data_IF_869139525648
#
_entry.id   IF_869139525648
#
_cell.length_a   1.000
_cell.length_b   1.000
_cell.length_c   1.000
_cell.angle_alpha   90.00
_cell.angle_beta   90.00
_cell.angle_gamma   90.00
#
_symmetry.space_group_name_H-M   'P 1'
#
loop_
_entity.id
_entity.type
_entity.pdbx_description
1 polymer ?
#
# COMPACT_ATOMS: atom_id res chain seq x y z
N UNK A 1 -2.51 -36.37 34.02
CA UNK A 1 -1.50 -35.42 33.22
C UNK A 1 -1.52 -35.03 31.65
N UNK A 2 -2.33 -33.55 31.47
CA UNK A 2 -2.55 -33.18 30.08
C UNK A 2 -1.43 -33.09 30.04
N UNK A 3 -0.69 -33.68 28.35
CA UNK A 3 0.20 -33.56 27.03
C UNK A 3 0.50 -31.45 27.67
N UNK A 4 1.88 -30.92 27.87
CA UNK A 4 1.46 -29.13 27.66
C UNK A 4 1.45 -29.00 26.05
N UNK A 5 0.98 -27.80 26.23
CA UNK A 5 0.67 -27.64 24.60
C UNK A 5 2.27 -27.25 24.04
N UNK A 6 1.49 -27.98 22.73
CA UNK A 6 2.40 -27.28 22.04
C UNK A 6 3.12 -26.02 21.26
N UNK A 7 4.23 -25.61 21.47
CA UNK A 7 5.15 -24.26 21.14
C UNK A 7 5.27 -24.10 19.97
N UNK A 8 5.04 -22.65 18.86
CA UNK A 8 6.19 -22.71 18.01
C UNK A 8 6.41 -21.07 18.09
N UNK A 9 8.43 -21.32 17.98
CA UNK A 9 8.67 -19.84 18.50
C UNK A 9 9.56 -19.88 16.31
N UNK A 10 9.28 -18.58 16.49
CA UNK A 10 9.38 -17.81 15.27
C UNK A 10 10.27 -16.51 15.13
N UNK A 11 10.76 -15.90 14.05
CA UNK A 11 11.15 -14.59 13.64
C UNK A 11 10.43 -13.92 14.30
N UNK A 12 10.35 -12.33 14.80
CA UNK A 12 9.32 -11.21 14.77
C UNK A 12 9.10 -11.43 13.50
N UNK A 13 7.52 -11.54 13.40
CA UNK A 13 7.01 -11.21 11.50
C UNK A 13 7.00 -9.62 11.40
N UNK A 14 6.55 -9.33 10.12
CA UNK A 14 6.21 -8.04 9.64
C UNK A 14 4.56 -8.47 8.66
N UNK A 15 3.79 -7.32 8.84
CA UNK A 15 2.79 -6.94 8.19
C UNK A 15 2.69 -6.62 6.43
N UNK A 16 2.99 -7.21 5.53
CA UNK A 16 2.96 -6.60 4.34
C UNK A 16 1.68 -5.64 3.57
N UNK A 17 0.73 -5.87 4.55
CA UNK A 17 -0.81 -4.83 3.92
C UNK A 17 -1.55 -4.69 5.40
N UNK A 18 -1.43 -3.54 5.54
CA UNK A 18 -2.15 -2.86 6.44
C UNK A 18 -2.90 -1.69 6.61
N UNK A 19 -4.08 -1.54 6.87
CA UNK A 19 -4.47 -0.26 7.24
C UNK A 19 -4.72 0.16 8.61
N UNK A 20 -4.25 1.51 8.88
CA UNK A 20 -4.40 2.00 10.29
C UNK A 20 -5.33 2.99 10.37
N UNK A 21 -6.00 3.39 9.73
CA UNK A 21 -6.73 4.64 9.56
C UNK A 21 -6.06 5.62 10.31
N UNK A 22 -7.35 6.87 10.82
CA UNK A 22 -6.14 7.88 11.01
C UNK A 22 -7.42 8.02 12.80
N UNK A 23 -7.03 9.21 13.11
CA UNK A 23 -7.71 9.81 14.47
C UNK A 23 -7.60 8.88 15.61
N UNK A 24 -8.68 8.53 16.01
CA UNK A 24 -9.45 7.50 17.43
C UNK A 24 -8.99 6.04 17.22
N UNK A 25 -9.76 5.74 15.90
CA UNK A 25 -9.38 4.58 15.30
C UNK A 25 -8.09 4.15 15.51
N UNK A 26 -7.04 5.01 14.79
CA UNK A 26 -5.46 4.86 14.67
C UNK A 26 -5.06 4.24 16.06
N UNK A 27 -5.76 5.53 17.13
CA UNK A 27 -4.99 4.84 18.12
C UNK A 27 -5.53 3.50 19.19
N UNK A 28 -6.75 2.92 18.75
CA UNK A 28 -7.39 2.12 18.71
C UNK A 28 -6.79 0.26 18.36
N UNK A 29 -6.59 1.00 17.16
CA UNK A 29 -5.71 -0.35 15.97
C UNK A 29 -4.36 -0.65 15.64
N UNK A 30 -3.31 0.72 16.23
CA UNK A 30 -1.96 0.70 16.13
C UNK A 30 -1.18 -0.62 17.16
N UNK A 31 -1.80 -0.29 18.49
CA UNK A 31 -1.45 -1.26 19.19
C UNK A 31 -1.65 -2.90 19.16
N UNK A 32 -2.81 -3.52 18.39
CA UNK A 32 -2.94 -4.56 17.80
C UNK A 32 -1.56 -4.87 16.63
N UNK A 33 -1.37 -4.52 16.36
CA UNK A 33 0.06 -4.47 15.41
C UNK A 33 0.69 -4.74 16.02
N UNK A 34 1.50 -3.31 16.57
CA UNK A 34 2.75 -3.33 17.43
C UNK A 34 3.10 -3.96 18.52
N UNK A 35 2.24 -4.38 19.03
CA UNK A 35 2.76 -5.73 20.15
C UNK A 35 3.36 -7.06 19.37
N UNK A 36 2.90 -7.38 18.35
CA UNK A 36 3.34 -8.55 17.42
C UNK A 36 4.68 -8.22 16.43
N UNK A 37 4.01 -6.96 15.57
CA UNK A 37 4.91 -7.12 14.09
C UNK A 37 6.53 -6.09 14.05
N UNK A 38 7.00 -6.22 13.76
CA UNK A 38 8.46 -5.23 13.70
C UNK A 38 8.00 -4.06 12.94
N UNK A 39 7.54 -4.34 11.24
CA UNK A 39 7.08 -3.82 10.45
C UNK A 39 6.18 -3.71 9.99
N UNK A 40 5.53 -2.69 9.43
CA UNK A 40 3.96 -2.73 8.32
C UNK A 40 3.64 -2.11 7.17
N UNK A 41 3.77 -2.46 6.02
CA UNK A 41 3.49 -1.57 5.00
C UNK A 41 2.13 -0.71 5.19
N UNK A 42 2.24 0.60 5.37
CA UNK A 42 1.02 1.35 5.61
C UNK A 42 0.19 1.76 4.32
N UNK A 43 -1.01 1.39 4.26
CA UNK A 43 -1.96 1.51 3.00
C UNK A 43 -2.01 2.96 3.25
N UNK A 44 -2.69 3.34 2.01
CA UNK A 44 -2.33 5.59 2.05
C UNK A 44 -3.80 6.20 1.18
N UNK A 45 -4.88 5.05 1.39
CA UNK A 45 -6.51 4.72 1.37
C UNK A 45 -6.78 6.18 2.24
N UNK A 46 -6.38 7.04 2.78
CA UNK A 46 -7.45 7.42 4.11
C UNK A 46 -7.99 8.66 3.49
N UNK A 47 -8.65 9.44 4.14
CA UNK A 47 -9.49 10.46 3.37
C UNK A 47 -9.47 12.36 3.80
N UNK A 48 -8.17 12.84 2.64
CA UNK A 48 -8.04 12.39 1.61
C UNK A 48 -7.02 10.81 1.52
N UNK A 49 -6.89 10.68 0.67
CA UNK A 49 -5.31 9.97 0.27
C UNK A 49 -4.20 10.50 0.31
N UNK A 50 -3.02 9.50 0.73
CA UNK A 50 -1.83 10.19 0.98
C UNK A 50 -1.09 10.13 -0.37
N UNK A 51 -1.02 11.27 -0.68
CA UNK A 51 -0.75 11.61 -2.01
C UNK A 51 0.22 12.42 -2.54
N UNK A 52 1.49 12.89 -1.10
CA UNK A 52 2.28 13.79 -1.07
C UNK A 52 3.26 13.24 0.49
N UNK A 53 4.83 13.45 0.01
CA UNK A 53 5.40 13.49 1.01
C UNK A 53 5.06 13.88 2.55
N UNK A 54 4.92 15.35 2.53
CA UNK A 54 4.51 15.44 3.77
C UNK A 54 3.25 15.13 4.38
N UNK A 55 1.84 14.75 3.74
CA UNK A 55 1.47 13.71 4.36
C UNK A 55 1.38 12.85 4.54
N UNK A 56 2.63 11.96 4.25
CA UNK A 56 3.21 10.89 4.29
C UNK A 56 4.25 10.54 5.62
N UNK A 57 4.78 11.73 6.10
CA UNK A 57 5.50 12.04 7.14
C UNK A 57 4.65 12.71 8.48
N UNK A 58 3.20 13.45 7.78
CA UNK A 58 2.96 14.02 9.24
C UNK A 58 1.81 12.46 9.70
N UNK A 59 1.84 11.72 8.60
CA UNK A 59 0.66 9.94 9.14
C UNK A 59 1.54 9.54 9.01
N UNK A 60 3.22 9.27 9.21
CA UNK A 60 4.02 8.57 10.17
C UNK A 60 4.02 9.26 11.19
N UNK A 61 4.28 10.43 11.91
CA UNK A 61 4.29 11.09 12.89
C UNK A 61 3.73 10.21 13.85
N UNK A 62 2.11 10.85 13.32
CA UNK A 62 1.08 10.00 14.20
C UNK A 62 0.69 8.82 14.29
N UNK A 63 0.85 7.83 13.48
CA UNK A 63 1.31 6.55 13.45
C UNK A 63 2.03 5.74 14.80
N UNK A 64 3.30 6.57 14.98
CA UNK A 64 4.28 6.79 16.07
C UNK A 64 3.77 7.18 17.32
N UNK A 65 2.80 8.16 17.42
CA UNK A 65 2.50 8.71 18.56
C UNK A 65 1.46 8.25 19.05
N UNK A 66 1.02 7.02 18.19
CA UNK A 66 -0.40 6.32 18.97
C UNK A 66 0.62 4.86 19.16
N UNK A 67 2.10 4.75 19.14
CA UNK A 67 2.91 2.96 19.03
C UNK A 67 2.76 3.12 21.53
N UNK A 68 2.16 1.84 21.62
CA UNK A 68 2.48 1.67 22.96
C UNK A 68 3.80 1.77 23.67
N UNK A 69 4.25 2.49 24.48
CA UNK A 69 5.53 2.50 25.65
C UNK A 69 6.19 1.27 25.36
N UNK A 70 7.14 0.92 24.94
CA UNK A 70 7.94 -0.48 24.90
C UNK A 70 7.97 -1.84 23.73
N UNK A 71 7.08 -1.03 22.80
CA UNK A 71 6.37 -1.67 21.37
C UNK A 71 8.16 -1.41 20.44
N UNK A 72 8.02 -1.81 19.58
CA UNK A 72 9.43 -1.82 18.65
C UNK A 72 8.58 -1.92 17.11
N UNK A 73 8.22 -0.75 16.67
CA UNK A 73 7.29 -1.09 15.36
C UNK A 73 7.80 0.17 14.53
N UNK A 74 8.02 -0.58 13.11
CA UNK A 74 8.09 0.96 12.45
C UNK A 74 7.37 0.87 11.23
N UNK A 75 6.75 1.78 11.08
CA UNK A 75 5.58 2.17 9.70
C UNK A 75 6.30 2.11 8.33
N UNK A 76 6.18 1.63 7.09
CA UNK A 76 6.61 1.34 5.92
C UNK A 76 5.69 2.20 5.46
N UNK A 77 5.98 3.63 4.86
CA UNK A 77 4.66 4.55 4.18
C UNK A 77 4.77 4.06 3.02
N UNK A 78 3.20 4.49 2.32
CA UNK A 78 3.00 4.58 0.59
C UNK A 78 2.64 4.83 0.22
N UNK A 79 2.55 5.82 -1.03
CA UNK A 79 2.21 6.85 -1.69
C UNK A 79 0.71 6.68 -2.27
N UNK A 80 -0.55 6.87 -2.47
CA UNK A 80 -1.67 6.79 -3.64
C UNK A 80 -0.98 6.80 -4.85
N UNK A 81 -1.35 6.15 -5.41
CA UNK A 81 -1.48 6.35 -7.15
C UNK A 81 -2.77 7.41 -7.46
N UNK A 82 -2.82 8.51 -7.91
CA UNK A 82 -3.97 9.55 -8.98
C UNK A 82 -3.36 9.81 -10.25
N UNK A 83 -4.30 10.14 -11.12
CA UNK A 83 -3.60 10.05 -12.63
C UNK A 83 -3.53 11.53 -12.36
N UNK A 84 -3.33 12.51 -11.15
CA UNK A 84 -2.53 13.82 -11.19
C UNK A 84 -1.10 13.97 -10.45
N UNK A 85 -0.95 12.62 -10.25
CA UNK A 85 0.11 12.86 -8.92
C UNK A 85 1.56 12.74 -10.12
N UNK A 86 2.15 13.81 -9.61
CA UNK A 86 3.46 14.33 -10.11
C UNK A 86 4.77 13.07 -10.22
N UNK A 87 5.07 12.66 -10.78
CA UNK A 87 6.28 11.69 -10.69
C UNK A 87 7.31 12.08 -10.23
N UNK A 88 7.68 13.43 -10.08
CA UNK A 88 8.82 13.67 -9.28
C UNK A 88 8.64 14.38 -8.15
N UNK A 89 7.55 14.19 -7.25
CA UNK A 89 7.13 13.92 -5.63
C UNK A 89 6.94 12.42 -4.90
N UNK A 90 6.76 11.21 -6.13
CA UNK A 90 6.84 9.78 -6.25
C UNK A 90 8.66 9.39 -5.71
N UNK A 91 9.57 10.13 -6.80
CA UNK A 91 10.47 9.85 -6.41
C UNK A 91 11.51 10.44 -5.72
N UNK A 92 10.83 11.58 -5.29
CA UNK A 92 11.54 12.53 -4.12
C UNK A 92 11.37 11.46 -2.73
N UNK A 93 10.08 11.25 -2.56
CA UNK A 93 9.42 10.44 -1.62
C UNK A 93 10.23 9.14 -1.27
N UNK A 94 10.50 8.52 -2.51
CA UNK A 94 11.19 7.15 -2.36
C UNK A 94 12.51 7.49 -1.91
N UNK A 95 13.11 8.44 -2.54
CA UNK A 95 14.79 8.78 -2.73
C UNK A 95 14.97 9.08 -0.88
N UNK A 96 14.16 10.01 -0.64
CA UNK A 96 14.00 10.04 0.86
C UNK A 96 13.87 9.43 1.67
N UNK A 97 13.69 7.94 1.29
CA UNK A 97 13.23 6.96 2.72
C UNK A 97 11.92 7.47 2.90
N UNK A 98 10.76 8.17 2.47
CA UNK A 98 9.79 8.41 3.12
C UNK A 98 8.76 7.30 2.62
N UNK A 99 8.88 7.07 1.08
CA UNK A 99 7.85 5.66 0.59
C UNK A 99 8.48 4.57 0.37
N UNK A 100 8.03 3.63 0.83
CA UNK A 100 8.41 2.34 0.68
C UNK A 100 8.23 1.81 -0.67
N UNK A 101 6.86 2.02 -0.83
CA UNK A 101 6.28 1.55 -1.81
C UNK A 101 4.95 2.41 -2.47
N UNK A 102 4.49 2.36 -3.40
CA UNK A 102 2.93 2.94 -3.71
C UNK A 102 2.19 1.70 -4.46
N UNK A 103 0.59 2.76 -3.98
CA UNK A 103 -0.13 1.51 -4.33
C UNK A 103 -1.12 2.05 -5.06
N UNK A 104 -1.50 0.82 -5.95
CA UNK A 104 -2.02 1.22 -7.22
C UNK A 104 -3.86 0.78 -6.63
N UNK A 105 -5.11 1.95 -6.59
CA UNK A 105 -6.46 1.35 -6.76
C UNK A 105 -7.10 1.88 -8.06
N UNK A 106 -7.50 1.01 -8.96
CA UNK A 106 -9.09 1.27 -9.36
C UNK A 106 -9.36 1.98 -9.16
N UNK A 107 -10.25 3.34 -9.97
CA UNK A 107 -11.12 3.78 -9.80
C UNK A 107 -12.59 3.39 -9.14
N UNK A 108 -12.70 3.64 -7.81
CA UNK A 108 -14.10 3.16 -7.70
C UNK A 108 -14.55 1.46 -6.85
N UNK A 109 -13.00 0.95 -7.10
CA UNK A 109 -12.58 -0.66 -6.63
C UNK A 109 -13.10 -1.09 -5.53
N UNK A 110 -12.98 -0.03 -4.49
CA UNK A 110 -13.02 -0.08 -2.97
C UNK A 110 -12.77 1.26 -2.03
N UNK A 111 -13.06 0.63 -0.42
CA UNK A 111 -12.92 2.23 0.24
C UNK A 111 -12.18 3.03 -0.31
N UNK A 112 -12.49 4.27 -0.08
CA UNK A 112 -12.00 5.75 -0.03
C UNK A 112 -11.11 5.92 -1.79
N UNK A 113 -11.46 5.08 -2.90
CA UNK A 113 -10.64 4.50 -4.22
C UNK A 113 -11.26 5.42 -5.18
N UNK A 114 -12.39 6.24 -4.68
CA UNK A 114 -13.12 7.44 -5.56
C UNK A 114 -12.21 8.47 -6.61
N UNK A 115 -10.84 8.75 -5.57
CA UNK A 115 -9.98 9.53 -6.30
C UNK A 115 -8.39 8.54 -6.82
N UNK A 116 -9.04 7.23 -7.30
CA UNK A 116 -8.40 6.25 -8.17
C UNK A 116 -8.09 6.62 -9.18
N UNK A 117 -7.25 5.60 -9.86
CA UNK A 117 -6.78 5.65 -11.09
C UNK A 117 -7.71 5.82 -11.86
N UNK A 118 -7.73 6.25 -13.22
CA UNK A 118 -8.72 6.18 -14.26
C UNK A 118 -8.63 4.68 -15.11
N UNK A 119 -7.21 4.95 -15.78
CA UNK A 119 -6.57 4.02 -16.45
C UNK A 119 -5.08 3.96 -16.00
N UNK A 120 -4.64 2.14 -16.68
CA UNK A 120 -3.54 2.29 -16.24
C UNK A 120 -1.95 3.67 -17.30
N UNK A 121 -2.99 3.71 -18.64
CA UNK A 121 -2.71 4.32 -19.16
C UNK A 121 -2.21 6.02 -18.92
N UNK A 122 -3.05 6.11 -18.35
CA UNK A 122 -3.25 7.58 -17.79
C UNK A 122 -1.93 7.76 -16.92
N UNK A 123 -1.13 6.91 -16.12
CA UNK A 123 -0.27 7.10 -15.07
C UNK A 123 1.28 6.28 -15.50
N UNK A 124 1.11 6.00 -16.61
CA UNK A 124 2.38 5.31 -17.21
C UNK A 124 3.18 6.67 -17.04
N UNK A 125 3.68 7.32 -17.13
CA UNK A 125 4.47 8.44 -16.55
C UNK A 125 5.44 8.17 -15.40
N UNK A 126 4.14 7.95 -14.13
CA UNK A 126 4.68 7.75 -12.88
C UNK A 126 5.41 6.24 -12.79
N UNK A 127 4.47 4.71 -13.29
CA UNK A 127 4.93 3.51 -13.36
C UNK A 127 6.45 3.94 -13.94
N UNK A 128 6.80 4.52 -15.18
CA UNK A 128 7.59 4.70 -15.77
C UNK A 128 9.30 4.70 -14.60
N UNK A 129 8.37 5.53 -13.70
CA UNK A 129 9.34 6.47 -12.62
C UNK A 129 9.85 4.96 -12.00
N UNK A 130 8.86 5.01 -11.28
CA UNK A 130 8.95 3.64 -10.64
C UNK A 130 9.27 2.63 -10.82
N UNK A 131 9.71 1.68 -12.02
CA UNK A 131 10.71 1.20 -12.80
C UNK A 131 12.03 1.71 -12.91
N UNK A 132 12.23 3.02 -13.05
CA UNK A 132 13.80 3.59 -13.35
C UNK A 132 14.37 3.70 -12.05
N UNK A 133 13.81 4.21 -10.98
CA UNK A 133 14.08 4.24 -9.79
C UNK A 133 13.99 2.84 -8.53
N UNK A 134 13.59 1.60 -9.49
CA UNK A 134 13.25 0.14 -8.60
C UNK A 134 11.77 0.37 -7.21
N UNK A 135 11.26 1.27 -6.97
CA UNK A 135 9.98 1.57 -6.60
C UNK A 135 8.92 0.50 -6.55
N UNK A 136 8.68 -0.59 -5.84
CA UNK A 136 7.67 -1.22 -5.65
C UNK A 136 5.91 -0.79 -6.18
N UNK A 137 5.37 -1.18 -6.78
CA UNK A 137 4.08 -1.19 -7.48
C UNK A 137 3.62 -2.33 -6.49
N UNK A 138 2.31 -1.59 -5.64
CA UNK A 138 1.49 -3.13 -4.73
C UNK A 138 -0.21 -2.44 -5.64
N UNK A 139 -0.70 -3.43 -5.84
CA UNK A 139 -1.65 -3.61 -6.73
C UNK A 139 -2.86 -3.90 -6.14
N UNK A 140 -3.64 -3.14 -6.15
CA UNK A 140 -4.98 -4.02 -5.81
C UNK A 140 -6.16 -4.33 -7.26
N UNK A 141 -5.06 -5.78 -7.30
CA UNK A 141 -5.95 -6.46 -9.16
C UNK A 141 -7.27 -6.74 -9.29
N UNK A 142 -8.30 -5.93 -8.94
CA UNK A 142 -9.69 -5.85 -9.77
C UNK A 142 -10.18 -5.17 -10.92
N UNK A 143 -11.01 -5.52 -11.72
CA UNK A 143 -11.46 -3.96 -13.04
C UNK A 143 -12.16 -3.81 -11.92
N UNK A 144 -13.43 -2.66 -12.22
CA UNK A 144 -14.59 -2.62 -11.86
C UNK A 144 -15.64 -2.66 -12.89
N UNK A 145 -15.76 -2.87 -13.61
CA UNK A 145 -16.86 -2.51 -15.24
C UNK A 145 -17.82 -3.16 -14.35
N UNK A 146 -19.13 -2.54 -14.94
CA UNK A 146 -20.28 -2.68 -14.06
C UNK A 146 -20.80 -3.99 -14.50
N UNK A 147 -20.42 -4.55 -16.18
CA UNK A 147 -20.71 -5.78 -16.30
C UNK A 147 -20.02 -6.99 -16.15
N UNK A 148 -18.89 -7.14 -15.66
CA UNK A 148 -18.17 -7.92 -15.20
C UNK A 148 -18.89 -8.31 -13.44
N UNK A 149 -19.19 -9.40 -13.64
CA UNK A 149 -19.30 -10.18 -12.34
C UNK A 149 -18.04 -10.01 -11.09
N UNK A 150 -18.65 -9.96 -9.96
CA UNK A 150 -17.48 -9.54 -9.00
C UNK A 150 -16.28 -10.55 -8.54
N UNK A 151 -16.93 -11.97 -8.74
CA UNK A 151 -15.89 -12.98 -8.55
C UNK A 151 -14.63 -13.19 -10.07
N UNK A 152 -15.53 -12.66 -11.01
CA UNK A 152 -14.63 -12.66 -12.14
C UNK A 152 -13.74 -11.61 -12.27
N UNK A 153 -13.53 -10.41 -11.59
CA UNK A 153 -13.03 -8.84 -11.42
C UNK A 153 -11.28 -9.21 -11.56
N UNK A 154 -10.88 -10.22 -10.88
CA UNK A 154 -9.63 -10.02 -10.50
C UNK A 154 -9.01 -11.16 -11.40
N UNK A 155 -9.74 -12.14 -12.03
CA UNK A 155 -8.99 -12.57 -13.30
C UNK A 155 -9.09 -11.98 -14.81
N UNK A 156 -10.34 -11.00 -14.61
CA UNK A 156 -9.91 -10.11 -15.80
C UNK A 156 -8.72 -9.36 -15.44
N UNK A 157 -8.68 -8.64 -14.18
CA UNK A 157 -7.48 -8.09 -13.91
C UNK A 157 -6.36 -8.47 -14.80
N UNK A 158 -5.69 -9.53 -14.25
CA UNK A 158 -4.87 -10.69 -14.65
C UNK A 158 -4.40 -10.46 -15.94
N UNK A 159 -5.15 -10.85 -16.90
CA UNK A 159 -5.49 -10.70 -18.34
C UNK A 159 -5.55 -9.06 -18.70
N UNK A 160 -5.97 -8.14 -18.47
CA UNK A 160 -6.15 -6.86 -18.76
C UNK A 160 -5.29 -6.23 -18.56
N UNK A 161 -4.69 -6.18 -17.23
CA UNK A 161 -3.77 -4.90 -16.83
C UNK A 161 -2.73 -5.79 -16.52
N UNK A 162 -2.40 -6.87 -15.65
CA UNK A 162 -1.42 -7.26 -14.94
C UNK A 162 -0.42 -7.59 -15.74
N UNK A 163 -0.53 -9.01 -16.48
CA UNK A 163 0.54 -9.61 -17.55
C UNK A 163 0.37 -7.95 -18.47
N UNK A 164 0.17 -7.05 -19.19
CA UNK A 164 0.56 -6.22 -20.52
C UNK A 164 1.20 -5.04 -19.77
N UNK A 165 0.96 -4.87 -18.59
CA UNK A 165 2.04 -4.18 -17.66
C UNK A 165 3.05 -4.38 -17.10
N UNK A 166 3.11 -5.27 -16.94
CA UNK A 166 4.31 -6.05 -16.94
C UNK A 166 5.40 -6.33 -18.16
N UNK A 167 4.56 -7.33 -19.19
CA UNK A 167 5.49 -6.74 -20.04
C UNK A 167 5.79 -5.49 -20.54
N UNK A 168 5.55 -4.39 -20.45
CA UNK A 168 5.66 -2.92 -21.16
C UNK A 168 6.51 -2.84 -20.04
N UNK A 169 6.75 -3.07 -19.00
CA UNK A 169 7.43 -2.39 -17.72
C UNK A 169 8.57 -3.42 -17.18
N UNK A 170 9.47 -4.37 -18.29
CA UNK A 170 9.69 -5.52 -17.31
C UNK A 170 10.63 -5.66 -16.20
N UNK A 171 10.96 -4.54 -15.94
CA UNK A 171 11.93 -4.64 -14.57
C UNK A 171 11.04 -3.88 -13.53
N UNK A 172 9.68 -3.58 -13.53
CA UNK A 172 9.03 -2.81 -12.49
C UNK A 172 8.33 -4.30 -11.75
N UNK A 173 8.54 -3.95 -10.27
CA UNK A 173 8.67 -4.63 -9.00
C UNK A 173 7.42 -4.54 -8.55
N UNK A 174 6.44 -5.58 -8.70
CA UNK A 174 5.06 -5.62 -8.59
C UNK A 174 4.79 -6.96 -7.23
N UNK A 175 3.79 -6.30 -6.55
CA UNK A 175 2.68 -6.87 -5.50
C UNK A 175 1.67 -7.45 -6.02
N UNK A 176 0.98 -8.38 -5.86
CA UNK A 176 -0.41 -8.64 -6.45
C UNK A 176 -0.97 -8.95 -4.83
#
# INVERSE_FOLDING_TARGET
MTAPSQVLKIRRPDDWHLHLRDGDMLKTVVPYTSEIYGRAIVMPNLAPPVTTVEAAVAYRQRILDAVPAGHDFTPLMTCYLTDSLDPNELERGFNEGVFTAAKLYPANATTNSSHGVTSIDAIMPVLERMEKIGMPLLVHGEVTHADIDIFDREARFIESVMEPLRQRLTALKVVF
#
